data_IF_277190911741
#
_entry.id   IF_277190911741
#
_cell.length_a   1.000
_cell.length_b   1.000
_cell.length_c   1.000
_cell.angle_alpha   90.00
_cell.angle_beta   90.00
_cell.angle_gamma   90.00
#
_symmetry.space_group_name_H-M   'P 1'
#
loop_
_entity.id
_entity.type
_entity.pdbx_description
1 polymer ?
#
# COMPACT_ATOMS: atom_id res chain seq x y z
N UNK A 1 -48.10 -3.15 -51.26
CA UNK A 1 -46.95 -3.51 -50.91
C UNK A 1 -46.18 -2.95 -50.34
N UNK A 2 -46.69 -1.70 -50.53
CA UNK A 2 -45.58 -0.36 -49.72
C UNK A 2 -46.08 0.18 -48.08
N UNK A 3 -47.11 0.16 -47.51
CA UNK A 3 -47.60 -0.12 -46.61
C UNK A 3 -46.50 -0.78 -45.65
N UNK A 4 -46.42 -2.44 -45.85
CA UNK A 4 -46.08 -3.36 -44.57
C UNK A 4 -44.50 -2.94 -44.33
N UNK A 5 -43.97 -2.52 -45.88
CA UNK A 5 -42.08 -2.18 -45.92
C UNK A 5 -42.32 -0.93 -44.76
N UNK A 6 -43.18 -0.03 -44.68
CA UNK A 6 -42.95 1.12 -43.77
C UNK A 6 -43.20 1.08 -42.11
N UNK A 7 -44.05 0.19 -42.13
CA UNK A 7 -43.94 -0.37 -40.77
C UNK A 7 -42.98 -1.37 -40.06
N UNK A 8 -42.61 -2.15 -40.95
CA UNK A 8 -41.05 -3.25 -40.67
C UNK A 8 -40.25 -2.37 -40.34
N UNK A 9 -39.87 -0.79 -40.70
CA UNK A 9 -38.88 -0.20 -40.81
C UNK A 9 -39.20 0.93 -39.67
N UNK A 10 -40.19 1.00 -39.34
CA UNK A 10 -40.72 1.57 -37.90
C UNK A 10 -40.19 0.89 -36.96
N UNK A 11 -40.67 -0.45 -36.88
CA UNK A 11 -40.70 -1.39 -35.79
C UNK A 11 -39.08 -1.71 -35.26
N UNK A 12 -38.08 -1.30 -36.85
CA UNK A 12 -36.69 -1.90 -36.68
C UNK A 12 -36.17 -0.59 -35.56
N UNK A 13 -36.34 0.75 -36.27
CA UNK A 13 -35.74 2.33 -35.21
C UNK A 13 -36.14 1.73 -33.92
N UNK A 14 -37.42 1.75 -33.51
CA UNK A 14 -37.93 1.59 -32.16
C UNK A 14 -36.95 0.68 -31.15
N UNK A 15 -36.58 -0.20 -32.19
CA UNK A 15 -35.94 -1.05 -31.53
C UNK A 15 -34.17 -0.88 -31.09
N UNK A 16 -33.97 -0.43 -32.04
CA UNK A 16 -32.46 0.28 -31.77
C UNK A 16 -32.37 1.45 -30.92
N UNK A 17 -33.40 1.96 -30.34
CA UNK A 17 -33.77 3.59 -29.15
C UNK A 17 -33.87 2.79 -28.24
N UNK A 18 -34.18 1.98 -27.37
CA UNK A 18 -34.27 1.22 -26.29
C UNK A 18 -32.74 0.44 -25.59
N UNK A 19 -31.84 1.03 -26.37
CA UNK A 19 -30.35 0.42 -25.92
C UNK A 19 -30.68 1.23 -24.07
N UNK A 20 -30.78 0.50 -23.02
CA UNK A 20 -31.22 0.89 -21.88
C UNK A 20 -29.68 1.67 -21.58
N UNK A 21 -29.38 2.21 -20.53
CA UNK A 21 -28.44 2.88 -19.68
C UNK A 21 -28.49 2.08 -19.50
N UNK A 22 -27.88 0.36 -18.71
CA UNK A 22 -27.53 -0.08 -17.83
C UNK A 22 -26.35 0.54 -17.11
N UNK A 23 -26.89 1.49 -16.09
CA UNK A 23 -25.80 2.43 -15.04
C UNK A 23 -25.51 0.68 -13.86
N UNK A 24 -24.60 -0.15 -14.96
CA UNK A 24 -24.04 -0.75 -13.76
C UNK A 24 -23.27 -0.27 -12.41
N UNK A 25 -23.75 -0.07 -11.22
CA UNK A 25 -23.23 0.46 -10.32
C UNK A 25 -21.95 -0.90 -9.61
N UNK A 26 -20.81 -0.09 -10.79
CA UNK A 26 -19.72 -1.06 -9.81
C UNK A 26 -19.36 -1.40 -8.44
N UNK A 27 -19.50 -2.59 -8.19
CA UNK A 27 -19.47 -2.97 -6.20
C UNK A 27 -17.75 -2.56 -5.59
N UNK A 28 -17.58 -2.45 -6.85
CA UNK A 28 -15.66 -1.55 -6.46
C UNK A 28 -15.57 -0.30 -6.73
N UNK A 29 -15.69 0.44 -5.77
CA UNK A 29 -15.37 2.02 -5.68
C UNK A 29 -14.12 2.19 -5.80
N UNK A 30 -13.60 3.66 -6.73
CA UNK A 30 -11.90 4.19 -6.36
C UNK A 30 -12.07 4.37 -4.87
N UNK A 31 -10.45 4.18 -4.43
CA UNK A 31 -10.47 4.47 -2.91
C UNK A 31 -10.30 5.84 -3.33
N UNK A 32 -11.21 6.28 -1.84
CA UNK A 32 -10.97 7.91 -1.66
C UNK A 32 -9.44 8.40 -1.31
N UNK A 33 -8.93 9.57 -1.31
CA UNK A 33 -7.87 10.05 -0.79
C UNK A 33 -7.68 10.29 0.63
N UNK A 34 -6.93 9.95 1.16
CA UNK A 34 -6.90 9.43 2.94
C UNK A 34 -7.28 11.25 3.61
N UNK A 35 -7.54 11.36 4.44
CA UNK A 35 -7.88 12.89 4.99
C UNK A 35 -6.58 13.02 5.67
N UNK A 36 -5.59 13.44 5.78
CA UNK A 36 -4.70 13.92 6.88
C UNK A 36 -4.65 15.19 7.31
N UNK A 37 -4.69 14.25 8.74
CA UNK A 37 -5.24 15.93 9.99
C UNK A 37 -4.15 16.44 10.57
N UNK A 38 -2.41 16.11 10.34
CA UNK A 38 -1.50 16.29 10.51
C UNK A 38 -0.15 16.38 9.21
N UNK A 39 0.14 17.06 8.48
CA UNK A 39 0.80 17.16 7.55
C UNK A 39 2.18 16.54 8.00
N UNK A 40 2.75 17.20 9.03
CA UNK A 40 3.70 17.42 9.77
C UNK A 40 4.21 15.81 10.05
N UNK A 41 2.82 15.34 10.55
CA UNK A 41 3.48 13.66 11.01
C UNK A 41 3.64 13.05 9.87
N UNK A 42 3.00 13.45 8.46
CA UNK A 42 3.00 12.78 7.39
C UNK A 42 4.48 12.54 7.19
N UNK A 43 5.17 14.26 6.61
CA UNK A 43 6.23 13.94 6.06
C UNK A 43 7.33 13.36 6.90
N UNK A 44 7.07 13.13 8.51
CA UNK A 44 8.24 12.70 9.53
C UNK A 44 7.82 11.47 9.11
N UNK A 45 6.97 10.08 9.05
CA UNK A 45 6.51 9.54 8.37
C UNK A 45 7.41 8.64 6.70
N UNK A 46 7.30 9.75 6.09
CA UNK A 46 7.78 9.65 4.97
C UNK A 46 9.56 9.81 5.21
N UNK A 47 10.11 10.51 6.09
CA UNK A 47 11.58 10.82 6.22
C UNK A 47 11.94 9.18 7.05
N UNK A 48 11.23 8.65 7.57
CA UNK A 48 11.42 7.77 8.87
C UNK A 48 11.59 6.51 7.82
N UNK A 49 10.25 6.28 6.91
CA UNK A 49 10.01 5.12 6.05
C UNK A 49 11.77 4.86 4.84
N UNK A 50 12.31 6.21 4.82
CA UNK A 50 13.55 6.19 4.08
C UNK A 50 14.77 6.41 4.99
N UNK A 51 14.76 6.26 5.83
CA UNK A 51 15.76 6.54 6.77
C UNK A 51 16.52 4.94 7.49
N UNK A 52 17.70 4.41 6.69
CA UNK A 52 18.22 3.38 7.14
C UNK A 52 18.97 3.41 8.49
N UNK A 53 19.15 4.74 9.08
CA UNK A 53 19.76 4.38 10.27
C UNK A 53 19.28 4.23 11.59
N UNK A 54 17.57 3.90 11.27
CA UNK A 54 17.09 3.39 12.28
C UNK A 54 17.28 1.56 12.42
N UNK A 55 18.15 1.10 11.30
CA UNK A 55 18.58 -0.46 11.40
C UNK A 55 20.04 -0.35 11.97
N UNK A 56 19.91 -1.42 12.79
CA UNK A 56 21.45 -1.64 13.53
C UNK A 56 22.90 -1.52 12.36
N UNK A 57 22.08 -1.81 11.25
CA UNK A 57 23.80 -1.80 10.05
C UNK A 57 23.89 -0.46 9.42
N UNK A 58 22.96 0.36 9.72
CA UNK A 58 22.99 1.51 8.64
C UNK A 58 22.51 1.52 7.45
N UNK A 59 22.02 0.59 6.91
CA UNK A 59 21.92 0.15 5.49
C UNK A 59 20.39 -0.27 4.89
N UNK A 60 19.55 -0.51 6.13
CA UNK A 60 18.00 -1.28 5.37
C UNK A 60 17.40 0.05 6.37
N UNK A 61 16.65 0.61 5.31
CA UNK A 61 15.06 1.27 5.77
C UNK A 61 13.62 0.28 5.37
N UNK A 62 12.30 0.76 5.91
CA UNK A 62 11.70 0.22 5.22
C UNK A 62 11.48 0.25 3.84
N UNK A 63 12.06 0.96 3.34
CA UNK A 63 12.12 1.15 2.02
C UNK A 63 12.98 0.10 1.04
N UNK A 64 13.46 -0.76 1.87
CA UNK A 64 14.58 -1.32 1.06
C UNK A 64 13.88 -2.53 0.60
N UNK A 65 12.55 -3.16 1.80
CA UNK A 65 11.95 -4.27 1.32
C UNK A 65 10.47 -3.82 0.48
N UNK A 66 10.24 -2.52 0.82
CA UNK A 66 8.79 -2.20 0.47
C UNK A 66 9.14 -0.62 -0.62
N UNK A 67 9.86 -1.18 -1.74
CA UNK A 67 10.32 -0.41 -2.44
C UNK A 67 9.20 0.69 -2.76
N UNK A 68 8.76 1.44 -3.00
CA UNK A 68 7.82 2.82 -3.36
C UNK A 68 7.73 3.10 -5.43
N UNK A 69 8.94 2.81 -5.72
CA UNK A 69 9.26 2.64 -7.19
C UNK A 69 8.68 0.93 -7.80
N UNK A 70 8.76 0.09 -7.06
CA UNK A 70 8.41 -1.35 -7.26
C UNK A 70 6.71 -1.71 -6.91
N UNK A 71 6.18 -0.69 -6.82
CA UNK A 71 4.87 -1.31 -6.30
C UNK A 71 4.61 -1.38 -4.68
N UNK A 72 5.81 -0.95 -3.91
CA UNK A 72 5.99 -0.48 -2.50
C UNK A 72 6.27 -2.06 -1.62
N UNK A 73 6.71 -3.08 -3.37
CA UNK A 73 7.65 -4.57 -2.16
C UNK A 73 8.95 -4.38 -3.12
N UNK A 74 9.72 -5.29 -2.55
CA UNK A 74 10.77 -5.57 -3.39
C UNK A 74 11.02 -6.91 -4.64
N UNK A 75 9.56 -7.10 -4.83
CA UNK A 75 9.61 -8.34 -5.95
C UNK A 75 10.35 -9.32 -5.67
N UNK A 76 10.79 -10.23 -4.85
CA UNK A 76 11.49 -11.30 -4.15
C UNK A 76 10.88 -12.25 -3.71
N UNK A 77 11.31 -13.64 -3.57
CA UNK A 77 10.16 -14.39 -2.77
C UNK A 77 10.55 -14.40 -0.86
N UNK A 78 11.91 -13.81 -0.91
CA UNK A 78 12.08 -13.56 0.58
C UNK A 78 12.71 -12.00 0.77
N UNK A 79 11.88 -10.95 1.39
CA UNK A 79 13.07 -10.19 1.48
C UNK A 79 14.68 -10.27 2.28
N UNK A 80 15.84 -9.51 2.05
CA UNK A 80 17.12 -9.38 2.60
C UNK A 80 17.38 -8.47 3.80
N UNK A 81 17.08 -9.11 4.97
CA UNK A 81 18.05 -8.02 6.05
C UNK A 81 18.92 -7.78 6.83
N UNK A 82 18.96 -7.95 7.91
CA UNK A 82 20.82 -7.35 8.60
C UNK A 82 21.18 -8.37 8.59
N UNK A 83 22.20 -8.48 8.26
CA UNK A 83 23.57 -9.55 8.17
C UNK A 83 23.29 -10.35 6.69
N UNK A 84 22.46 -10.15 6.34
CA UNK A 84 22.07 -11.04 5.20
C UNK A 84 21.01 -11.95 5.26
N UNK A 85 20.33 -11.94 6.60
CA UNK A 85 19.52 -13.06 6.95
C UNK A 85 18.16 -12.80 5.68
N UNK A 86 17.75 -13.69 5.53
CA UNK A 86 16.24 -13.73 4.79
C UNK A 86 14.72 -13.90 5.59
N UNK A 87 14.31 -13.40 5.35
CA UNK A 87 12.66 -13.86 5.90
C UNK A 87 11.93 -14.90 5.70
N UNK A 88 11.20 -15.04 6.41
CA UNK A 88 10.22 -16.65 5.55
C UNK A 88 9.20 -16.29 4.55
N UNK A 89 9.07 -15.28 4.19
CA UNK A 89 8.05 -14.59 3.22
C UNK A 89 8.50 -13.31 2.42
N UNK A 90 7.73 -13.09 1.41
CA UNK A 90 8.02 -11.96 0.41
C UNK A 90 7.51 -10.56 0.95
N UNK A 91 7.78 -9.42 1.03
CA UNK A 91 7.08 -8.30 1.60
C UNK A 91 6.37 -7.82 1.13
N UNK A 92 4.94 -7.83 1.42
CA UNK A 92 3.39 -7.54 0.68
C UNK A 92 3.85 -5.64 0.27
N UNK A 93 3.13 -5.45 -0.55
CA UNK A 93 2.73 -3.99 -0.58
C UNK A 93 2.56 -3.17 0.02
N UNK A 94 2.74 -1.91 0.68
CA UNK A 94 2.66 -1.03 1.32
C UNK A 94 1.86 -0.34 0.85
N UNK A 95 1.47 -0.34 -0.24
CA UNK A 95 0.52 0.59 -0.99
C UNK A 95 -0.88 0.42 -0.81
N UNK A 96 -1.83 1.39 0.04
CA UNK A 96 -2.93 1.30 0.39
C UNK A 96 -2.80 0.67 1.78
N UNK A 97 -2.18 -0.36 2.29
CA UNK A 97 -2.30 -1.43 3.33
C UNK A 97 -2.85 -0.18 4.80
N UNK A 98 -2.95 0.67 4.72
CA UNK A 98 -4.03 1.28 5.37
C UNK A 98 -5.38 1.14 5.64
N UNK A 99 -5.81 0.29 4.33
CA UNK A 99 -7.31 0.15 4.34
C UNK A 99 -7.34 -1.77 4.61
N UNK A 100 -6.24 -2.08 4.68
CA UNK A 100 -6.46 -3.62 5.63
C UNK A 100 -6.96 -3.92 6.40
N UNK A 101 -7.76 -4.80 6.84
CA UNK A 101 -8.36 -5.30 7.95
C UNK A 101 -7.17 -5.41 9.31
N UNK A 102 -6.33 -6.09 8.79
CA UNK A 102 -5.52 -6.42 9.88
C UNK A 102 -3.89 -6.28 9.23
N UNK A 103 -2.64 -6.05 9.66
CA UNK A 103 -1.51 -5.92 9.20
C UNK A 103 -0.38 -7.46 9.44
N UNK A 104 0.38 -7.63 8.25
CA UNK A 104 1.38 -8.71 8.37
C UNK A 104 0.35 -9.76 7.61
N UNK A 105 1.13 -10.98 6.80
CA UNK A 105 -0.05 -11.79 6.39
C UNK A 105 -0.18 -12.99 6.64
N UNK A 106 0.01 -13.16 8.60
CA UNK A 106 -1.01 -14.01 9.62
C UNK A 106 -1.86 -12.57 10.19
N UNK A 107 -2.27 -11.03 10.15
CA UNK A 107 -2.83 -10.89 10.55
C UNK A 107 -2.84 -10.20 12.01
N UNK A 108 -1.61 -10.45 12.29
CA UNK A 108 -0.95 -10.60 13.71
C UNK A 108 -0.64 -8.98 14.62
N UNK A 109 -0.86 -8.22 13.49
CA UNK A 109 -0.93 -6.74 13.97
C UNK A 109 -2.12 -6.16 13.53
N UNK A 110 -2.89 -5.22 14.67
CA UNK A 110 -4.26 -4.70 14.16
C UNK A 110 -4.39 -3.44 13.34
N UNK A 111 -3.42 -2.54 13.47
CA UNK A 111 -2.97 -1.14 12.80
C UNK A 111 -1.55 -1.21 12.20
N UNK A 112 -1.49 -0.21 10.98
CA UNK A 112 0.15 0.18 10.54
C UNK A 112 0.82 0.51 12.26
N UNK A 113 0.78 1.34 13.21
CA UNK A 113 1.48 1.22 14.28
C UNK A 113 1.94 0.28 14.98
N UNK A 114 0.96 -0.34 15.09
CA UNK A 114 1.54 -1.51 15.56
C UNK A 114 2.62 -2.52 14.80
N UNK A 115 1.86 -2.50 13.52
CA UNK A 115 3.21 -3.38 12.51
C UNK A 115 4.05 -2.57 12.27
N UNK A 116 4.38 -1.42 12.13
CA UNK A 116 6.37 -0.70 11.89
C UNK A 116 7.17 -1.13 13.09
N UNK A 117 6.36 -0.87 14.71
CA UNK A 117 7.52 -1.16 15.26
C UNK A 117 8.29 -2.95 15.46
N UNK A 118 7.59 -3.59 14.94
CA UNK A 118 8.15 -5.33 14.74
C UNK A 118 8.78 -5.12 14.03
N UNK A 119 9.25 -4.77 12.82
CA UNK A 119 10.63 -4.90 11.97
C UNK A 119 11.72 -4.20 12.09
N UNK A 120 11.83 -3.12 12.86
CA UNK A 120 12.71 -2.53 13.53
C UNK A 120 13.03 -3.33 14.59
N UNK A 121 12.77 -3.88 15.35
CA UNK A 121 13.63 -5.20 16.43
C UNK A 121 13.77 -6.65 16.17
N UNK A 122 13.00 -6.98 14.78
CA UNK A 122 13.33 -7.91 14.21
C UNK A 122 14.95 -8.15 14.13
N UNK A 123 15.40 -8.77 14.66
CA UNK A 123 16.83 -9.69 14.31
C UNK A 123 17.21 -9.92 12.67
N UNK A 124 16.32 -10.66 12.00
CA UNK A 124 16.19 -10.90 10.34
C UNK A 124 15.84 -10.05 9.75
N UNK A 125 15.35 -8.53 10.12
CA UNK A 125 15.08 -7.81 9.33
C UNK A 125 15.91 -6.30 9.38
N UNK A 126 15.51 -5.33 10.59
CA UNK A 126 16.29 -4.10 11.07
C UNK A 126 17.21 -4.20 12.14
N UNK A 127 17.04 -5.04 12.95
CA UNK A 127 17.71 -5.72 13.94
C UNK A 127 18.53 -4.52 15.12
N UNK A 128 17.49 -3.56 15.00
CA UNK A 128 17.71 -2.35 15.93
C UNK A 128 16.87 -2.64 17.32
N UNK A 129 16.74 -1.35 18.13
CA UNK A 129 15.68 -1.34 18.80
C UNK A 129 14.88 -0.08 19.30
N UNK A 130 13.57 0.05 19.59
CA UNK A 130 13.01 1.29 19.14
C UNK A 130 13.79 2.41 20.33
N UNK A 131 14.62 2.32 21.51
CA UNK A 131 15.27 2.96 22.09
C UNK A 131 16.12 3.21 21.25
N UNK A 132 17.08 2.93 20.43
CA UNK A 132 18.58 2.56 19.45
C UNK A 132 17.71 3.49 18.67
N UNK A 133 16.32 3.51 18.09
CA UNK A 133 15.36 4.50 17.04
C UNK A 133 15.48 5.77 17.78
N UNK A 134 14.87 5.93 18.80
CA UNK A 134 14.70 7.53 19.26
C UNK A 134 15.95 8.09 19.65
N UNK A 135 17.13 7.36 19.73
CA UNK A 135 18.20 7.85 19.88
C UNK A 135 18.85 8.83 18.81
N UNK A 136 18.60 7.60 17.83
CA UNK A 136 19.02 8.28 16.54
C UNK A 136 18.35 9.24 15.85
N UNK A 137 16.87 9.26 16.18
CA UNK A 137 15.82 10.54 15.62
C UNK A 137 16.39 11.66 16.63
N UNK A 138 16.40 11.64 17.70
CA UNK A 138 16.92 12.64 18.86
C UNK A 138 18.29 13.63 18.56
N UNK A 139 19.62 12.86 17.66
CA UNK A 139 20.66 13.28 17.60
C UNK A 139 20.66 13.93 16.20
N UNK A 140 19.43 14.38 15.64
CA UNK A 140 19.11 14.70 13.73
C UNK A 140 18.22 15.97 14.13
N UNK A 141 18.67 17.01 13.92
CA UNK A 141 18.46 18.73 14.25
C UNK A 141 17.06 18.47 12.82
N UNK A 142 16.91 17.86 12.33
CA UNK A 142 15.57 17.65 10.80
C UNK A 142 14.54 17.16 11.39
N UNK A 143 14.91 16.01 12.24
CA UNK A 143 13.42 15.05 12.82
C UNK A 143 13.46 16.05 14.19
#
# INVERSE_FOLDING_TARGET
>A
MKIRTLVASLLSIGALVTSMNVSANEPIQPIKAANVKNADMVELGKMLFLDPRLSKSGFISCNSCHNLSMGGTDNIPTSIGHAWQQGPINAPTVLNASMNLAQFWDGRAKDLKEQAGGPIANPGEMASTHKVAVEVLQSIPQY
#
